data_IF_899285826669
#
_entry.id   IF_899285826669
#
_cell.length_a   1.000
_cell.length_b   1.000
_cell.length_c   1.000
_cell.angle_alpha   90.00
_cell.angle_beta   90.00
_cell.angle_gamma   90.00
#
_symmetry.space_group_name_H-M   'P 1'
#
loop_
_entity.id
_entity.type
_entity.pdbx_description
1 polymer ?
#
# COMPACT_ATOMS: atom_id res chain seq x y z
N UNK A 1 -10.70 41.28 -6.56
CA UNK A 1 -9.68 40.79 -5.64
C UNK A 1 -9.42 39.28 -6.07
N UNK A 2 -8.66 39.05 -6.76
CA UNK A 2 -8.47 37.51 -6.94
C UNK A 2 -7.72 37.31 -5.69
N UNK A 3 -7.83 35.83 -5.25
CA UNK A 3 -6.93 35.04 -4.32
C UNK A 3 -5.99 34.21 -5.35
N UNK A 4 -4.99 34.71 -5.32
CA UNK A 4 -3.45 33.33 -5.90
C UNK A 4 -3.42 33.02 -5.31
N UNK A 5 -4.57 31.47 -5.33
CA UNK A 5 -3.69 30.23 -4.74
C UNK A 5 -2.33 30.19 -5.28
N UNK A 6 -1.58 30.05 -4.08
CA UNK A 6 -0.17 29.91 -4.03
C UNK A 6 -0.25 28.01 -4.00
N UNK A 7 -0.43 27.55 -5.26
CA UNK A 7 0.29 25.89 -5.58
C UNK A 7 1.34 25.61 -4.74
N UNK A 8 2.06 25.93 -3.72
CA UNK A 8 3.69 25.11 -3.34
C UNK A 8 3.63 24.17 -3.87
N UNK A 9 4.58 23.65 -4.67
CA UNK A 9 4.92 22.31 -4.99
C UNK A 9 5.03 21.57 -3.98
N UNK A 10 4.59 20.24 -3.84
CA UNK A 10 4.77 19.43 -2.55
C UNK A 10 6.39 19.42 -2.34
N UNK A 11 6.53 18.82 -1.17
CA UNK A 11 8.14 19.02 -0.74
C UNK A 11 8.88 17.58 -1.07
N UNK A 12 10.03 17.08 -0.87
CA UNK A 12 10.63 15.75 -1.35
C UNK A 12 9.73 15.36 0.72
N UNK A 13 9.80 15.77 1.16
CA UNK A 13 8.77 14.64 2.48
C UNK A 13 7.64 14.62 1.83
N UNK A 14 7.07 15.26 1.90
CA UNK A 14 5.46 14.84 1.71
C UNK A 14 5.75 14.10 0.64
N UNK A 15 6.24 13.81 -0.53
CA UNK A 15 6.59 12.77 -1.56
C UNK A 15 6.83 11.70 -1.24
N UNK A 16 7.80 11.67 -0.08
CA UNK A 16 8.20 10.06 0.54
C UNK A 16 6.99 10.15 1.18
N UNK A 17 6.39 10.94 1.90
CA UNK A 17 5.40 10.47 3.03
C UNK A 17 4.39 8.85 2.11
N UNK A 18 3.77 10.32 0.55
CA UNK A 18 2.95 9.49 -0.17
C UNK A 18 3.50 7.92 -0.60
N UNK A 19 4.79 7.97 -0.96
CA UNK A 19 5.40 6.87 -1.39
C UNK A 19 5.15 5.98 -0.26
N UNK A 20 5.78 5.74 0.83
CA UNK A 20 5.66 4.85 2.09
C UNK A 20 3.76 4.87 2.47
N UNK A 21 3.10 5.70 2.12
CA UNK A 21 1.53 5.14 2.32
C UNK A 21 1.24 3.87 1.01
N UNK A 22 1.56 4.23 0.30
CA UNK A 22 1.63 3.18 -0.99
C UNK A 22 1.83 2.21 -1.03
N UNK A 23 3.23 1.72 -0.50
CA UNK A 23 3.95 0.89 -0.33
C UNK A 23 3.38 0.06 0.94
N UNK A 24 2.90 0.79 1.72
CA UNK A 24 1.95 0.12 2.91
C UNK A 24 0.66 -0.31 2.87
N UNK A 25 -0.13 0.08 1.63
CA UNK A 25 -1.54 -0.29 1.08
C UNK A 25 -1.01 -1.46 0.58
N UNK A 26 0.40 -1.38 -0.60
CA UNK A 26 0.13 -2.54 -0.97
C UNK A 26 0.89 -3.75 -0.45
N UNK A 27 1.86 -3.97 0.84
CA UNK A 27 2.01 -5.10 1.27
C UNK A 27 0.77 -5.56 2.07
N UNK A 28 -0.12 -4.54 2.64
CA UNK A 28 -1.46 -5.19 3.47
C UNK A 28 -2.44 -5.85 2.46
N UNK A 29 -2.72 -5.21 1.10
CA UNK A 29 -2.85 -5.86 0.35
C UNK A 29 -2.80 -6.86 0.06
N UNK A 30 -1.21 -7.46 0.05
CA UNK A 30 -0.73 -8.80 -0.66
C UNK A 30 -1.33 -9.77 0.88
N UNK A 31 -0.91 -9.28 2.35
CA UNK A 31 -1.03 -9.82 3.33
C UNK A 31 -2.66 -10.63 3.54
N UNK A 32 -3.58 -9.66 3.04
CA UNK A 32 -4.78 -9.95 2.77
C UNK A 32 -5.28 -11.24 1.85
N UNK A 33 -4.90 -10.76 0.90
CA UNK A 33 -4.99 -12.23 -0.60
C UNK A 33 -4.21 -13.43 -0.12
N UNK A 34 -3.10 -13.29 0.80
CA UNK A 34 -2.44 -14.11 0.73
C UNK A 34 -1.78 -15.26 2.20
N UNK A 35 -2.35 -14.41 2.89
CA UNK A 35 -1.73 -14.68 4.53
C UNK A 35 -2.73 -14.98 4.92
N UNK A 36 -2.87 -16.05 6.07
CA UNK A 36 -3.44 -16.31 7.17
C UNK A 36 -2.77 -15.89 8.49
N UNK A 37 -1.75 -15.83 8.36
CA UNK A 37 -0.93 -15.61 10.07
C UNK A 37 0.50 -14.46 9.54
N UNK A 38 0.84 -14.21 10.51
CA UNK A 38 2.47 -13.48 10.11
C UNK A 38 2.18 -12.78 9.60
N UNK A 39 1.50 -11.81 9.73
CA UNK A 39 1.07 -10.44 8.55
C UNK A 39 2.81 -9.89 8.37
N UNK A 40 3.66 -9.36 9.36
CA UNK A 40 4.71 -8.66 9.46
C UNK A 40 5.72 -8.96 9.05
N UNK A 41 5.61 -10.84 9.25
CA UNK A 41 7.12 -11.45 8.75
C UNK A 41 7.57 -11.35 10.02
N UNK A 42 7.40 -11.26 11.49
CA UNK A 42 8.58 -11.54 12.31
C UNK A 42 8.92 -12.58 12.69
N UNK A 43 8.69 -13.73 12.33
CA UNK A 43 9.46 -14.93 12.02
C UNK A 43 9.75 -15.24 10.74
N UNK A 44 10.51 -16.10 9.89
CA UNK A 44 10.21 -16.63 9.33
C UNK A 44 8.99 -17.04 8.15
N UNK A 45 9.15 -16.70 6.82
CA UNK A 45 7.37 -17.34 6.33
C UNK A 45 7.51 -18.47 6.17
N UNK A 46 6.35 -19.12 6.88
CA UNK A 46 6.28 -20.81 6.27
C UNK A 46 4.77 -20.82 5.87
N UNK A 47 4.21 -22.62 4.98
CA UNK A 47 3.63 -22.89 3.92
C UNK A 47 2.29 -22.64 5.63
N UNK A 48 2.47 -22.79 6.08
CA UNK A 48 1.54 -22.78 7.36
C UNK A 48 1.01 -21.11 7.98
N UNK A 49 1.59 -20.50 7.16
CA UNK A 49 1.24 -18.96 7.13
C UNK A 49 0.39 -18.25 6.08
N UNK A 50 0.19 -19.17 4.86
CA UNK A 50 -0.59 -18.98 3.55
C UNK A 50 -1.61 -19.43 3.68
N UNK A 51 -2.92 -18.84 3.48
CA UNK A 51 -4.35 -19.24 3.27
C UNK A 51 -4.01 -19.95 2.30
N UNK A 52 -5.12 -21.44 2.98
CA UNK A 52 -5.52 -22.62 2.10
C UNK A 52 -6.12 -22.55 0.29
N UNK A 53 -6.56 -21.61 0.43
CA UNK A 53 -7.42 -21.12 -0.39
C UNK A 53 -6.87 -19.87 -1.41
N UNK A 54 -6.85 -19.23 -2.16
CA UNK A 54 -6.10 -17.96 -2.48
C UNK A 54 -7.62 -17.27 -3.07
N UNK A 55 -8.28 -16.13 -2.27
CA UNK A 55 -8.62 -15.58 -3.32
C UNK A 55 -8.75 -13.87 -3.29
N UNK A 56 -9.13 -13.41 -4.51
CA UNK A 56 -8.68 -11.75 -4.46
C UNK A 56 -7.78 -11.49 -5.75
N UNK A 57 -8.12 -9.97 -6.11
CA UNK A 57 -7.47 -9.53 -7.26
C UNK A 57 -6.21 -8.78 -6.79
N UNK A 58 -4.82 -9.35 -7.42
CA UNK A 58 -3.47 -8.04 -7.13
C UNK A 58 -3.63 -7.24 -8.50
N UNK A 59 -4.10 -7.32 -9.39
CA UNK A 59 -3.49 -7.28 -10.53
C UNK A 59 -4.06 -5.23 -10.78
N UNK A 60 -4.83 -5.09 -10.51
CA UNK A 60 -5.34 -3.65 -10.10
C UNK A 60 -5.31 -3.20 -8.99
N UNK A 61 -4.82 -3.45 -8.02
CA UNK A 61 -4.83 -3.52 -6.43
C UNK A 61 -3.77 -2.18 -6.65
N UNK A 62 -2.60 -2.21 -6.89
CA UNK A 62 -1.24 -1.23 -6.59
C UNK A 62 -1.56 0.36 -7.81
N UNK A 63 -2.13 -0.22 -8.78
CA UNK A 63 -2.94 1.06 -9.43
C UNK A 63 -3.83 1.88 -8.78
N UNK A 64 -4.94 0.90 -8.18
CA UNK A 64 -5.79 2.08 -7.23
C UNK A 64 -5.16 2.52 -6.16
N UNK A 65 -4.10 1.46 -5.18
CA UNK A 65 -3.28 1.77 -3.76
C UNK A 65 -2.69 3.50 -4.62
N UNK A 66 -2.39 3.23 -5.43
CA UNK A 66 -1.19 4.59 -5.99
C UNK A 66 -2.70 5.67 -6.14
N UNK A 67 -3.45 5.52 -7.28
CA UNK A 67 -4.76 6.61 -7.26
C UNK A 67 -5.05 7.14 -6.01
N UNK A 68 -5.36 6.06 -4.86
CA UNK A 68 -5.33 6.54 -3.81
C UNK A 68 -4.70 7.28 -3.19
N UNK A 69 -3.28 7.28 -2.65
CA UNK A 69 -2.40 8.11 -2.20
C UNK A 69 -2.22 9.29 -2.76
N UNK A 70 -2.73 9.58 -4.00
CA UNK A 70 -2.47 11.17 -4.72
C UNK A 70 -3.93 11.71 -4.86
#
# INVERSE_FOLDING_TARGET
MEKHVSTAALTDAELTLIDRYWRAANYLSIGQIYLLANPLLLEPLKPEHIKPRLLGHWGTTPGLNFIYAH
#
